data_IF_411873809377
#
_entry.id   IF_411873809377
#
_cell.length_a   1.000
_cell.length_b   1.000
_cell.length_c   1.000
_cell.angle_alpha   90.00
_cell.angle_beta   90.00
_cell.angle_gamma   90.00
#
_symmetry.space_group_name_H-M   'P 1'
#
loop_
_entity.id
_entity.type
_entity.pdbx_description
1 polymer ?
#
# COMPACT_ATOMS: atom_id res chain seq x y z
N UNK A 1 2.01 -8.13 -11.80
CA UNK A 1 2.68 -7.38 -11.23
C UNK A 1 3.54 -6.86 -12.09
N UNK A 2 3.49 -5.43 -12.27
CA UNK A 2 4.88 -5.13 -12.61
C UNK A 2 5.42 -3.95 -11.67
N UNK A 3 6.94 -3.56 -11.73
CA UNK A 3 7.75 -2.96 -10.99
C UNK A 3 8.47 -2.12 -12.23
N UNK A 4 8.19 -0.62 -11.95
CA UNK A 4 8.68 0.51 -12.86
C UNK A 4 9.52 1.64 -11.87
N UNK A 5 10.82 1.59 -12.68
CA UNK A 5 11.64 2.34 -12.36
C UNK A 5 11.48 3.67 -13.24
N UNK A 6 11.21 5.08 -12.32
CA UNK A 6 10.74 6.67 -12.92
C UNK A 6 11.78 7.62 -13.05
N UNK A 7 12.19 7.91 -13.61
CA UNK A 7 13.21 9.16 -13.95
C UNK A 7 12.15 10.50 -13.26
N UNK A 8 12.12 10.66 -11.76
CA UNK A 8 11.25 11.87 -11.72
C UNK A 8 12.14 12.10 -10.41
N UNK A 9 13.13 13.03 -10.78
CA UNK A 9 14.21 13.97 -9.67
C UNK A 9 13.37 14.82 -8.94
N UNK A 10 12.36 15.43 -9.48
CA UNK A 10 11.64 16.65 -8.59
C UNK A 10 11.05 16.12 -6.78
N UNK A 11 10.49 14.86 -7.91
CA UNK A 11 9.64 13.93 -6.85
C UNK A 11 10.62 13.35 -6.03
N UNK A 12 11.47 12.12 -6.57
CA UNK A 12 12.58 11.97 -6.03
C UNK A 12 13.52 12.62 -4.89
N UNK A 13 13.68 13.87 -4.78
CA UNK A 13 14.40 14.50 -4.45
C UNK A 13 13.09 15.09 -2.57
N UNK A 14 12.34 14.70 -2.97
CA UNK A 14 11.27 15.09 -1.65
C UNK A 14 10.55 14.07 -1.46
N UNK A 15 10.73 13.09 -1.78
CA UNK A 15 9.90 12.08 -1.53
C UNK A 15 10.55 11.14 -0.05
N UNK A 16 9.38 11.11 0.79
CA UNK A 16 9.21 10.51 2.02
C UNK A 16 8.90 8.86 2.21
N UNK A 17 8.88 8.27 3.41
CA UNK A 17 8.24 6.63 3.09
C UNK A 17 6.58 7.60 3.69
N UNK A 18 5.80 6.84 3.03
CA UNK A 18 4.57 6.57 2.77
C UNK A 18 3.73 8.07 2.25
N UNK A 19 4.35 8.64 0.92
CA UNK A 19 4.13 9.53 0.23
C UNK A 19 3.96 8.61 -1.30
N UNK A 20 2.82 8.90 -1.67
CA UNK A 20 2.86 8.51 -3.25
C UNK A 20 2.58 9.51 -4.28
N UNK A 21 2.05 9.16 -5.52
CA UNK A 21 1.59 9.94 -6.63
C UNK A 21 0.29 9.74 -7.11
N UNK A 22 -0.17 10.39 -7.84
CA UNK A 22 -1.27 10.52 -8.57
C UNK A 22 -0.66 10.47 -10.49
N UNK A 23 -0.57 9.22 -10.75
CA UNK A 23 -0.40 9.03 -12.52
C UNK A 23 -1.52 9.20 -13.28
N UNK A 24 -1.14 10.14 -14.58
CA UNK A 24 -1.64 9.30 -15.88
C UNK A 24 -1.29 8.88 -17.12
N UNK A 25 -0.99 8.50 -17.97
CA UNK A 25 -0.42 7.41 -18.24
C UNK A 25 -0.71 7.82 -20.12
N UNK A 26 -2.20 8.60 -20.25
CA UNK A 26 -2.68 9.39 -21.62
C UNK A 26 -3.45 10.09 -21.39
N UNK A 27 -4.06 10.99 -22.76
CA UNK A 27 -4.82 11.97 -22.13
C UNK A 27 -6.18 12.04 -21.85
N UNK A 28 -7.06 10.66 -22.19
CA UNK A 28 -8.13 10.57 -21.99
C UNK A 28 -8.20 9.10 -21.11
N UNK A 29 -7.15 8.93 -20.09
CA UNK A 29 -6.47 7.91 -19.16
C UNK A 29 -7.29 8.39 -17.81
N UNK A 30 -7.26 7.46 -17.40
CA UNK A 30 -7.46 7.53 -15.24
C UNK A 30 -6.28 8.46 -14.85
N UNK A 31 -6.76 9.01 -13.82
CA UNK A 31 -5.82 9.19 -12.94
C UNK A 31 -5.95 8.19 -11.54
N UNK A 32 -4.57 7.66 -11.61
CA UNK A 32 -4.15 6.60 -10.16
C UNK A 32 -3.13 7.16 -9.62
N UNK A 33 -3.28 6.63 -8.49
CA UNK A 33 -2.91 6.80 -6.93
C UNK A 33 -1.70 5.38 -7.29
N UNK A 34 -0.56 5.79 -7.13
CA UNK A 34 0.66 4.54 -6.91
C UNK A 34 0.99 5.12 -5.96
N UNK A 35 1.56 4.51 -4.71
CA UNK A 35 2.68 4.55 -3.60
C UNK A 35 4.09 4.91 -3.98
N UNK A 36 4.40 5.22 -3.82
CA UNK A 36 6.39 5.84 -4.30
C UNK A 36 6.72 4.38 -2.99
N UNK A 37 7.15 3.20 -3.59
CA UNK A 37 7.67 2.02 -2.90
C UNK A 37 8.85 2.11 -2.97
N UNK A 38 10.05 2.62 -3.34
CA UNK A 38 10.81 3.09 -3.01
C UNK A 38 11.37 4.82 -3.96
N UNK A 39 12.46 5.25 -3.27
CA UNK A 39 13.08 6.26 -4.38
C UNK A 39 14.58 7.18 -4.12
N UNK A 40 15.53 6.89 -5.03
CA UNK A 40 16.69 7.51 -4.92
C UNK A 40 16.74 8.53 -5.26
N UNK A 41 17.49 9.89 -4.07
CA UNK A 41 17.54 11.02 -4.67
C UNK A 41 18.55 11.80 -5.29
N UNK A 42 19.77 10.54 -5.53
CA UNK A 42 21.14 10.63 -6.10
C UNK A 42 20.82 10.27 -7.72
N UNK A 43 20.38 9.38 -7.74
CA UNK A 43 19.69 9.14 -9.10
C UNK A 43 18.63 9.53 -9.71
N UNK A 44 17.39 10.55 -9.03
CA UNK A 44 16.57 11.19 -9.22
C UNK A 44 15.34 10.18 -9.72
N UNK A 45 15.64 9.20 -9.52
CA UNK A 45 13.97 7.72 -9.58
C UNK A 45 13.58 7.72 -8.02
N UNK A 46 12.50 7.08 -9.07
CA UNK A 46 11.59 6.84 -7.78
C UNK A 46 10.77 5.56 -8.53
N UNK A 47 10.02 4.22 -7.59
CA UNK A 47 10.09 2.95 -7.69
C UNK A 47 8.64 2.70 -7.52
N UNK A 48 7.90 2.66 -8.85
CA UNK A 48 6.50 2.16 -8.31
C UNK A 48 5.91 0.67 -8.72
N UNK A 49 5.00 0.21 -7.88
CA UNK A 49 4.32 -1.02 -8.38
C UNK A 49 2.84 -1.17 -8.49
N UNK A 50 2.65 -1.62 -10.14
CA UNK A 50 1.33 -1.58 -10.57
C UNK A 50 1.04 -2.63 -10.47
N UNK A 51 -0.05 -3.51 -10.02
CA UNK A 51 -0.72 -4.60 -10.38
C UNK A 51 -2.28 -4.39 -11.65
N UNK A 52 -2.08 -5.27 -12.37
CA UNK A 52 -2.71 -5.25 -13.74
C UNK A 52 -4.22 -5.68 -13.28
N UNK A 53 -5.30 -4.71 -12.61
CA UNK A 53 -6.49 -5.52 -12.00
C UNK A 53 -7.63 -4.68 -13.10
N UNK A 54 -7.34 -3.20 -13.24
CA UNK A 54 -8.79 -2.63 -14.03
C UNK A 54 -8.02 -2.17 -15.86
N UNK A 55 -8.75 -2.01 -16.49
CA UNK A 55 -8.39 -1.17 -17.79
C UNK A 55 -7.03 -0.68 -17.66
N UNK A 56 -6.93 0.39 -17.21
CA UNK A 56 -5.57 1.75 -16.91
C UNK A 56 -4.43 0.87 -16.63
N UNK A 57 -4.60 0.22 -15.20
CA UNK A 57 -3.56 -0.83 -14.61
C UNK A 57 -2.77 -1.49 -15.66
N UNK A 58 -3.66 -2.33 -16.48
CA UNK A 58 -3.00 -3.22 -17.62
C UNK A 58 -2.31 -2.84 -18.48
N UNK A 59 -3.18 -1.35 -19.30
CA UNK A 59 -2.89 -0.38 -19.91
C UNK A 59 -0.85 -0.10 -19.39
N UNK A 60 -1.17 0.21 -18.45
CA UNK A 60 0.19 0.72 -17.52
C UNK A 60 1.19 -0.28 -18.05
N UNK A 61 0.55 -1.66 -16.80
CA UNK A 61 1.81 -2.46 -17.11
C UNK A 61 2.09 -3.63 -18.39
N UNK A 62 1.98 -2.58 -19.37
CA UNK A 62 2.03 -3.04 -21.07
C UNK A 62 3.17 -2.16 -21.50
N UNK A 63 3.62 -1.14 -20.89
CA UNK A 63 4.46 0.06 -21.12
C UNK A 63 5.67 -0.32 -20.72
N UNK A 64 6.75 0.18 -21.76
CA UNK A 64 8.56 -0.41 -21.36
C UNK A 64 8.95 0.26 -21.43
N UNK A 65 10.43 -0.43 -21.71
CA UNK A 65 11.36 0.85 -21.03
C UNK A 65 11.55 2.11 -22.35
N UNK A 66 11.74 3.30 -21.47
CA UNK A 66 11.53 4.43 -22.88
C UNK A 66 10.94 5.20 -23.18
N UNK A 67 9.42 4.45 -22.70
CA UNK A 67 8.04 4.91 -22.21
C UNK A 67 7.83 6.15 -21.56
N UNK A 68 6.97 7.31 -21.55
CA UNK A 68 6.84 8.36 -20.05
C UNK A 68 5.14 7.95 -20.17
N UNK A 69 4.68 8.72 -18.87
CA UNK A 69 3.74 8.92 -18.06
C UNK A 69 4.10 10.29 -18.71
N UNK A 70 1.96 10.71 -18.93
CA UNK A 70 1.53 11.70 -19.34
C UNK A 70 1.50 12.76 -18.20
N UNK A 71 1.02 12.51 -17.20
CA UNK A 71 0.75 13.40 -16.09
C UNK A 71 1.89 12.36 -14.58
N UNK A 72 2.55 13.05 -13.98
CA UNK A 72 3.22 12.64 -12.42
C UNK A 72 3.37 13.75 -11.71
N UNK A 73 1.91 13.68 -10.80
CA UNK A 73 2.00 14.43 -9.61
C UNK A 73 2.48 14.00 -7.87
N UNK A 74 3.11 14.86 -7.70
CA UNK A 74 3.93 14.08 -6.39
C UNK A 74 5.22 14.84 -5.91
N UNK A 75 5.90 14.61 -4.54
CA UNK A 75 4.95 13.64 -4.12
C UNK A 75 4.15 14.29 -3.07
N UNK A 76 3.08 13.17 -2.93
CA UNK A 76 1.86 13.24 -2.19
C UNK A 76 1.54 12.81 -0.99
N UNK A 77 0.15 13.32 -0.33
CA UNK A 77 0.02 12.67 1.53
C UNK A 77 1.12 13.11 2.64
N UNK A 78 0.94 12.50 3.72
CA UNK A 78 1.79 13.20 4.72
C UNK A 78 2.34 11.98 4.90
N UNK A 79 3.72 11.92 4.96
CA UNK A 79 4.79 11.20 5.13
C UNK A 79 4.46 10.64 6.86
N UNK A 80 4.76 8.93 6.85
CA UNK A 80 4.89 8.61 7.86
C UNK A 80 6.18 8.90 8.35
N UNK A 81 5.72 9.06 10.20
CA UNK A 81 6.68 9.39 10.84
C UNK A 81 7.54 8.36 11.76
N UNK A 82 9.01 8.74 11.09
CA UNK A 82 10.40 7.86 11.59
C UNK A 82 10.81 7.90 12.85
N UNK A 83 10.05 6.99 13.91
CA UNK A 83 10.87 6.89 15.18
C UNK A 83 11.52 5.93 15.64
N UNK A 84 12.72 6.21 16.69
CA UNK A 84 13.44 5.03 17.38
C UNK A 84 11.93 4.44 18.67
N UNK A 85 11.63 3.34 18.47
CA UNK A 85 10.44 2.74 18.82
C UNK A 85 10.89 1.73 19.90
N UNK A 86 11.94 0.77 18.97
CA UNK A 86 11.75 -0.59 19.58
C UNK A 86 11.70 -1.67 18.70
N UNK A 87 10.69 -2.44 19.18
CA UNK A 87 10.15 -3.27 17.94
C UNK A 87 8.69 -3.20 17.58
N UNK A 88 8.85 -2.98 16.17
CA UNK A 88 7.95 -2.63 15.10
C UNK A 88 7.53 -3.59 14.20
N UNK A 89 6.09 -4.67 14.30
CA UNK A 89 5.33 -5.22 13.64
C UNK A 89 4.92 -4.38 12.39
N UNK A 90 5.59 -4.63 10.84
CA UNK A 90 5.23 -4.61 9.77
C UNK A 90 4.19 -5.25 8.98
N UNK A 91 2.78 -5.28 9.00
CA UNK A 91 1.79 -5.89 8.25
C UNK A 91 1.74 -5.74 7.30
N UNK A 92 1.76 -6.96 6.07
CA UNK A 92 1.46 -7.01 4.62
C UNK A 92 0.08 -7.45 3.86
N UNK A 93 -0.37 -7.27 3.52
CA UNK A 93 -1.21 -8.04 2.29
C UNK A 93 -1.18 -8.12 0.96
N UNK A 94 -0.76 -8.55 -0.20
CA UNK A 94 -0.85 -9.22 -0.89
C UNK A 94 0.13 -7.99 -1.77
N UNK A 95 -0.28 -6.78 -2.80
CA UNK A 95 0.03 -5.66 -3.26
C UNK A 95 0.85 -4.80 -2.67
N UNK A 96 0.19 -4.70 -1.17
CA UNK A 96 0.67 -3.63 0.64
C UNK A 96 2.02 -3.99 0.92
N UNK A 97 2.88 -5.02 0.11
CA UNK A 97 4.05 -5.25 0.64
C UNK A 97 4.67 -3.73 0.17
N UNK A 98 4.60 -3.61 -1.36
CA UNK A 98 5.19 -2.40 -1.93
C UNK A 98 5.42 -1.16 -1.03
N UNK A 99 3.84 -0.23 -0.42
CA UNK A 99 3.70 0.81 0.45
C UNK A 99 4.17 0.60 1.71
N UNK A 100 3.90 -0.68 2.15
CA UNK A 100 5.54 -0.59 3.38
C UNK A 100 6.49 -0.97 3.62
N UNK A 101 6.94 -1.32 2.47
CA UNK A 101 8.70 -1.44 2.28
C UNK A 101 9.26 -0.15 2.67
N UNK A 102 8.99 1.18 2.30
CA UNK A 102 9.77 2.32 2.58
C UNK A 102 10.05 2.64 3.94
N UNK A 103 8.68 2.17 4.22
CA UNK A 103 8.38 2.28 5.94
C UNK A 103 9.40 1.28 6.76
N UNK A 104 9.21 0.15 6.30
CA UNK A 104 10.02 -1.03 6.99
C UNK A 104 11.67 -0.44 6.88
N UNK A 105 12.09 -0.12 6.19
CA UNK A 105 13.17 0.30 5.67
C UNK A 105 13.77 1.57 6.09
N UNK A 106 12.89 2.61 6.38
CA UNK A 106 13.55 3.41 7.16
C UNK A 106 13.43 2.80 8.66
N UNK A 107 12.22 2.67 9.08
CA UNK A 107 12.06 1.91 10.50
C UNK A 107 13.55 1.60 11.09
N UNK A 108 13.88 0.73 10.24
CA UNK A 108 15.03 -0.10 10.21
C UNK A 108 16.45 0.29 10.19
N UNK A 109 16.77 1.24 9.74
CA UNK A 109 17.45 2.36 9.47
C UNK A 109 17.49 3.55 10.15
N UNK A 110 16.19 3.49 10.95
CA UNK A 110 16.14 4.18 12.79
C UNK A 110 16.67 3.67 13.91
N UNK A 111 16.95 2.65 13.98
CA UNK A 111 17.73 1.23 14.65
C UNK A 111 16.31 0.92 15.49
N UNK A 112 15.18 0.64 14.73
CA UNK A 112 14.27 -0.35 15.61
C UNK A 112 14.20 -2.18 15.07
N UNK A 113 13.97 -2.57 15.67
CA UNK A 113 13.76 -4.08 15.25
C UNK A 113 12.63 -4.47 14.38
N UNK A 114 12.79 -4.88 13.44
CA UNK A 114 11.69 -4.81 12.54
C UNK A 114 11.10 -6.66 11.89
N UNK A 115 10.22 -6.60 12.66
CA UNK A 115 9.08 -8.17 12.51
C UNK A 115 8.60 -7.47 11.07
N UNK A 116 8.70 -8.54 10.12
CA UNK A 116 7.90 -8.07 8.61
C UNK A 116 6.75 -9.51 8.61
N UNK A 117 5.84 -9.65 8.89
CA UNK A 117 4.58 -10.23 8.55
C UNK A 117 3.61 -10.07 7.06
N UNK A 118 3.86 -10.94 6.27
CA UNK A 118 3.32 -10.96 4.96
C UNK A 118 2.86 -12.16 4.50
N UNK A 119 1.35 -11.65 4.32
CA UNK A 119 0.41 -12.11 3.82
C UNK A 119 0.31 -12.14 2.14
N UNK A 120 -0.82 -14.01 1.88
CA UNK A 120 -0.63 -13.47 0.06
C UNK A 120 -1.98 -14.67 0.33
N UNK A 121 -2.73 -14.48 -1.09
CA UNK A 121 -3.36 -15.77 -1.34
C UNK A 121 -2.91 -17.31 -1.36
N UNK A 122 -1.69 -16.82 -2.32
CA UNK A 122 -1.09 -18.51 -2.53
C UNK A 122 0.74 -17.81 -2.63
N UNK A 123 1.93 -18.68 -2.92
CA UNK A 123 2.86 -18.24 -3.04
C UNK A 123 3.44 -17.44 -4.58
N UNK A 124 3.22 -17.58 -5.49
CA UNK A 124 3.15 -16.89 -6.62
C UNK A 124 2.61 -15.24 -6.57
N UNK A 125 1.75 -15.13 -5.50
CA UNK A 125 0.93 -13.53 -5.12
C UNK A 125 2.26 -12.77 -4.06
N UNK A 126 3.55 -13.64 -3.88
CA UNK A 126 4.21 -13.00 -2.50
C UNK A 126 5.43 -11.93 -3.60
N UNK A 127 5.14 -10.77 -3.00
CA UNK A 127 6.27 -10.35 -3.96
C UNK A 127 7.26 -9.32 -3.09
N UNK A 128 8.13 -8.76 -3.55
CA UNK A 128 9.36 -8.04 -2.60
C UNK A 128 10.07 -8.77 -1.52
N UNK A 129 10.35 -10.02 -1.77
CA UNK A 129 10.54 -10.83 -0.51
C UNK A 129 12.37 -10.56 0.33
N UNK A 130 12.97 -10.79 -0.95
CA UNK A 130 13.81 -10.14 -1.17
C UNK A 130 14.36 -9.05 -0.25
N UNK A 131 13.81 -7.79 -0.67
CA UNK A 131 13.49 -6.57 -0.62
C UNK A 131 13.29 -6.23 1.35
N UNK A 132 12.20 -6.99 1.27
CA UNK A 132 11.71 -7.17 2.56
C UNK A 132 12.74 -7.89 3.53
N UNK A 133 13.27 -8.93 3.25
CA UNK A 133 13.85 -9.69 3.97
C UNK A 133 15.31 -8.87 4.64
N UNK A 134 15.74 -7.96 3.31
CA UNK A 134 16.93 -6.94 3.67
C UNK A 134 16.88 -5.87 4.17
N UNK A 135 15.89 -5.61 4.90
CA UNK A 135 14.99 -4.39 5.54
C UNK A 135 14.50 -4.89 6.82
N UNK A 136 14.70 -6.19 7.42
CA UNK A 136 14.02 -6.85 8.43
C UNK A 136 15.13 -7.44 9.05
N UNK A 137 14.41 -7.66 10.47
CA UNK A 137 15.44 -8.44 11.35
C UNK A 137 14.55 -9.75 11.40
N UNK A 138 13.24 -10.06 11.03
CA UNK A 138 13.03 -11.10 10.44
C UNK A 138 11.36 -10.96 9.84
N UNK A 139 11.23 -12.16 9.01
CA UNK A 139 10.34 -11.80 8.30
C UNK A 139 9.47 -13.29 8.60
N UNK A 140 8.26 -13.30 8.60
CA UNK A 140 7.22 -14.35 8.00
C UNK A 140 6.17 -14.23 7.24
N UNK A 141 5.94 -15.40 6.91
CA UNK A 141 4.93 -15.65 5.48
C UNK A 141 3.68 -16.40 5.91
N UNK A 142 2.44 -15.95 5.43
CA UNK A 142 1.19 -16.32 5.37
C UNK A 142 0.86 -16.86 3.99
N UNK A 143 -0.01 -18.03 3.73
CA UNK A 143 -0.68 -17.86 2.70
C UNK A 143 -2.08 -18.80 3.18
N UNK A 144 -3.09 -18.16 1.83
CA UNK A 144 -4.23 -18.44 2.28
C UNK A 144 -4.62 -20.22 2.06
N UNK A 145 -4.39 -20.68 1.16
CA UNK A 145 -4.21 -21.66 0.34
C UNK A 145 -3.10 -23.41 1.10
N UNK A 146 -1.81 -22.50 2.17
CA UNK A 146 -0.92 -22.98 2.22
C UNK A 146 0.72 -23.34 1.97
N UNK A 147 0.51 -22.89 0.30
CA UNK A 147 1.34 -23.01 -0.79
C UNK A 147 2.63 -22.41 -0.33
N UNK A 148 2.55 -21.63 0.78
CA UNK A 148 3.89 -21.42 1.45
C UNK A 148 3.95 -20.50 2.87
N UNK A 149 4.80 -20.89 3.44
CA UNK A 149 4.86 -20.37 5.18
C UNK A 149 3.62 -20.74 5.80
N UNK A 150 3.05 -20.13 6.91
CA UNK A 150 1.84 -20.48 7.58
C UNK A 150 0.87 -20.60 6.85
N UNK A 151 0.01 -21.85 6.93
CA UNK A 151 -1.38 -21.65 6.04
C UNK A 151 -2.40 -21.06 6.76
N UNK A 152 -3.19 -20.44 6.12
CA UNK A 152 -4.07 -18.87 6.93
C UNK A 152 -3.44 -17.48 6.75
N UNK A 153 -4.68 -17.02 7.46
CA UNK A 153 -4.35 -15.21 7.02
C UNK A 153 -3.01 -14.44 8.32
N UNK A 154 -2.49 -13.82 7.68
CA UNK A 154 -1.92 -13.37 8.76
C UNK A 154 -2.00 -12.88 9.92
N UNK A 155 -2.83 -12.52 10.16
CA UNK A 155 -3.67 -12.23 11.38
C UNK A 155 -3.23 -13.26 12.39
N UNK A 156 -3.34 -14.26 12.22
CA UNK A 156 -2.49 -15.75 12.90
C UNK A 156 -0.96 -15.58 13.33
N UNK A 157 -0.08 -15.27 12.44
CA UNK A 157 1.34 -14.65 12.58
C UNK A 157 1.13 -13.55 13.46
N UNK A 158 0.82 -12.71 13.21
CA UNK A 158 0.49 -11.47 14.27
C UNK A 158 -0.04 -11.56 15.78
N UNK A 159 -0.82 -12.75 15.98
CA UNK A 159 -1.41 -12.95 17.01
C UNK A 159 -0.02 -13.31 18.04
N UNK A 160 0.76 -14.56 17.18
CA UNK A 160 1.72 -15.52 17.48
C UNK A 160 2.84 -14.66 17.65
N UNK A 161 3.34 -13.32 17.03
CA UNK A 161 4.21 -12.62 17.27
C UNK A 161 3.84 -11.77 18.50
N UNK A 162 2.58 -11.14 18.80
CA UNK A 162 2.30 -10.35 20.15
C UNK A 162 2.38 -10.89 21.41
N UNK A 163 2.26 -12.53 21.38
CA UNK A 163 2.14 -13.14 22.32
C UNK A 163 3.97 -13.83 22.40
N UNK A 164 5.04 -14.16 21.76
CA UNK A 164 6.25 -14.21 22.00
C UNK A 164 6.68 -13.41 22.47
N UNK A 165 6.71 -11.50 21.67
CA UNK A 165 7.56 -10.50 22.41
C UNK A 165 6.76 -9.18 22.64
N UNK A 166 7.14 -8.36 23.32
CA UNK A 166 6.90 -7.06 23.54
C UNK A 166 7.10 -6.15 22.49
N UNK A 167 5.78 -5.79 21.34
CA UNK A 167 5.70 -4.39 20.41
C UNK A 167 5.60 -2.96 20.78
N UNK A 168 6.08 -2.31 20.40
CA UNK A 168 5.64 -0.82 20.53
C UNK A 168 4.73 0.02 19.55
N UNK A 169 4.95 -0.86 18.10
CA UNK A 169 3.76 -0.28 17.06
C UNK A 169 3.56 -1.30 16.17
N UNK A 170 2.48 -1.39 15.67
CA UNK A 170 2.20 -1.76 14.26
C UNK A 170 1.85 -1.45 13.37
N UNK A 171 2.09 -1.56 11.43
CA UNK A 171 1.92 -0.60 10.91
C UNK A 171 1.57 -1.97 9.85
N UNK A 172 0.80 -1.63 9.27
CA UNK A 172 -0.44 -1.94 8.66
C UNK A 172 -0.80 -1.98 7.30
N UNK A 173 -0.59 -2.64 6.40
CA UNK A 173 -0.79 -2.39 5.24
C UNK A 173 -1.55 -3.50 4.06
N UNK A 174 -2.63 -3.15 3.61
CA UNK A 174 -3.46 -4.29 2.60
C UNK A 174 -4.77 -3.75 2.28
N UNK A 175 -5.52 -4.97 1.95
CA UNK A 175 -6.98 -4.76 1.57
C UNK A 175 -7.69 -4.50 3.37
N UNK A 176 -8.79 -3.60 3.16
CA UNK A 176 -9.54 -3.05 4.10
C UNK A 176 -9.42 -4.42 4.97
N UNK A 177 -10.21 -5.41 4.75
CA UNK A 177 -10.68 -6.32 5.62
C UNK A 177 -9.14 -7.33 6.54
N UNK A 178 -8.54 -6.99 5.74
CA UNK A 178 -7.17 -7.65 6.32
C UNK A 178 -6.82 -6.13 7.41
N UNK A 179 -6.53 -5.33 6.73
CA UNK A 179 -5.90 -4.27 8.00
C UNK A 179 -7.73 -4.23 9.13
N UNK A 180 -8.68 -4.34 9.08
CA UNK A 180 -9.68 -4.27 9.80
C UNK A 180 -9.21 -5.63 10.62
N UNK A 181 -8.93 -6.73 10.49
CA UNK A 181 -8.74 -7.79 11.16
C UNK A 181 -7.28 -7.32 12.15
N UNK A 182 -6.08 -6.81 11.18
CA UNK A 182 -5.21 -6.57 12.16
C UNK A 182 -5.49 -5.74 13.04
N UNK A 183 -6.38 -4.78 13.09
CA UNK A 183 -6.64 -3.51 14.08
C UNK A 183 -7.56 -4.47 15.25
N UNK A 184 -8.42 -5.26 15.28
CA UNK A 184 -8.65 -6.62 15.94
C UNK A 184 -7.70 -6.89 17.12
N UNK A 185 -6.96 -7.58 16.28
CA UNK A 185 -5.75 -8.23 17.41
C UNK A 185 -4.91 -7.11 17.61
N UNK A 186 -4.63 -6.24 17.24
CA UNK A 186 -3.62 -5.13 17.88
C UNK A 186 -4.48 -4.46 19.48
N UNK A 187 -6.13 -4.23 19.05
CA UNK A 187 -6.62 -4.05 20.24
C UNK A 187 -6.72 -4.69 21.60
N UNK A 188 -6.52 -6.22 20.89
CA UNK A 188 -6.53 -7.70 22.23
C UNK A 188 -5.24 -7.13 23.14
N UNK A 189 -4.46 -7.02 22.44
CA UNK A 189 -3.17 -6.59 23.01
C UNK A 189 -2.79 -5.39 23.45
N UNK A 190 -3.42 -4.92 23.27
CA UNK A 190 -3.13 -3.60 23.86
C UNK A 190 -2.42 -2.25 22.81
N UNK A 191 -1.77 -2.65 21.24
CA UNK A 191 -0.48 -2.25 21.10
C UNK A 191 -1.06 -1.20 20.33
N UNK A 192 -0.30 0.10 19.92
CA UNK A 192 -0.72 1.16 18.78
C UNK A 192 -0.82 0.55 17.26
N UNK A 193 -1.33 0.90 16.73
CA UNK A 193 -1.40 0.63 15.25
C UNK A 193 -1.83 1.80 14.08
N UNK A 194 -0.44 1.42 13.42
CA UNK A 194 -0.90 2.88 12.18
C UNK A 194 -1.85 1.75 10.84
N UNK A 195 -2.24 2.50 9.88
CA UNK A 195 -2.70 1.55 9.06
C UNK A 195 -2.73 2.48 7.69
N UNK A 196 -2.40 2.24 6.44
CA UNK A 196 -2.27 3.22 5.43
C UNK A 196 -3.62 2.94 4.48
N UNK A 197 -4.46 3.68 4.50
CA UNK A 197 -5.49 3.45 3.74
C UNK A 197 -5.59 3.46 2.05
N UNK A 198 -6.24 2.74 1.41
CA UNK A 198 -6.36 2.86 -0.41
C UNK A 198 -7.17 3.38 -0.16
N UNK A 199 -8.11 4.34 0.02
CA UNK A 199 -9.16 5.14 -0.70
C UNK A 199 -9.03 5.47 -1.76
N UNK A 200 -10.66 5.53 -2.66
CA UNK A 200 -10.28 5.98 -3.86
C UNK A 200 -10.11 7.57 -4.09
N UNK A 201 -8.63 7.39 -4.79
CA UNK A 201 -8.26 8.69 -5.02
C UNK A 201 -8.23 9.38 -6.76
N UNK A 202 -8.76 10.74 -6.84
CA UNK A 202 -8.63 11.16 -8.15
C UNK A 202 -7.82 12.28 -8.59
N UNK A 203 -8.06 13.46 -7.49
CA UNK A 203 -7.25 14.66 -7.25
C UNK A 203 -5.76 14.16 -6.61
N UNK A 204 -5.93 14.08 -5.14
CA UNK A 204 -4.59 13.63 -4.79
C UNK A 204 -4.45 14.96 -3.89
N UNK A 205 -4.99 16.62 -3.82
CA UNK A 205 -4.79 17.60 -3.32
C UNK A 205 -5.92 18.14 -2.14
N UNK A 206 -6.91 16.92 -1.79
CA UNK A 206 -7.95 17.16 -0.86
C UNK A 206 -9.03 18.24 -1.83
N UNK A 207 -8.84 18.67 -2.89
CA UNK A 207 -10.36 19.16 -3.35
C UNK A 207 -11.38 18.50 -3.50
N UNK A 208 -11.26 17.45 -4.58
CA UNK A 208 -12.28 16.67 -4.70
C UNK A 208 -13.28 15.91 -3.68
N UNK A 209 -12.73 15.49 -2.56
CA UNK A 209 -13.53 14.94 -1.57
C UNK A 209 -13.67 12.91 -1.65
N UNK A 210 -12.92 13.03 -3.12
CA UNK A 210 -12.98 11.30 -3.52
C UNK A 210 -12.60 10.50 -2.12
N UNK A 211 -11.55 10.93 -1.93
CA UNK A 211 -10.85 9.92 -0.68
C UNK A 211 -11.47 10.20 0.70
N UNK A 212 -12.62 11.05 1.28
CA UNK A 212 -13.03 11.47 2.34
C UNK A 212 -12.99 10.19 3.31
N UNK A 213 -12.64 10.19 4.56
CA UNK A 213 -12.64 8.85 5.01
C UNK A 213 -12.68 9.30 6.53
N UNK A 214 -13.47 8.61 7.50
CA UNK A 214 -14.03 8.98 9.17
C UNK A 214 -12.84 8.34 9.80
N UNK A 215 -12.20 9.28 10.62
CA UNK A 215 -11.18 9.19 11.73
C UNK A 215 -11.37 9.39 13.36
N UNK A 216 -11.53 8.58 14.02
CA UNK A 216 -12.29 9.25 15.34
C UNK A 216 -13.11 10.21 15.05
N UNK A 217 -14.50 10.48 14.12
CA UNK A 217 -15.69 11.13 14.26
C UNK A 217 -15.30 11.87 13.41
N UNK A 218 -14.40 12.08 12.58
CA UNK A 218 -14.19 13.08 11.96
C UNK A 218 -13.45 12.86 10.56
N UNK A 219 -14.33 13.89 9.67
CA UNK A 219 -13.74 13.42 8.58
C UNK A 219 -12.43 13.68 7.83
N UNK A 220 -11.59 13.13 7.60
CA UNK A 220 -10.36 13.30 6.73
C UNK A 220 -10.48 12.87 5.28
N UNK A 221 -9.43 13.47 4.84
CA UNK A 221 -8.66 13.65 3.80
C UNK A 221 -7.81 12.40 3.43
N UNK A 222 -8.02 11.14 2.82
CA UNK A 222 -6.35 10.78 2.49
C UNK A 222 -5.29 10.98 2.04
N UNK A 223 -5.62 11.70 0.54
CA UNK A 223 -4.56 12.20 -0.45
C UNK A 223 -3.66 13.58 1.00
N UNK A 224 -4.47 14.49 1.74
CA UNK A 224 -3.79 15.19 2.44
C UNK A 224 -3.71 14.94 4.33
N UNK A 225 -4.67 14.15 4.75
CA UNK A 225 -4.15 14.25 5.98
C UNK A 225 -3.57 12.62 6.24
N UNK A 226 -3.24 12.28 5.18
CA UNK A 226 -3.40 10.64 5.32
C UNK A 226 -2.13 10.33 3.88
N UNK A 227 -1.86 9.04 3.83
CA UNK A 227 -2.83 7.92 3.90
C UNK A 227 -2.85 7.05 5.06
N UNK A 228 -1.85 7.29 6.17
CA UNK A 228 -1.19 6.59 7.28
C UNK A 228 -2.39 7.61 8.63
N UNK A 229 -3.22 6.35 9.35
CA UNK A 229 -3.99 7.53 10.44
C UNK A 229 -3.97 5.73 11.37
N UNK A 230 -3.67 6.34 12.84
CA UNK A 230 -4.56 5.74 13.71
C UNK A 230 -4.98 4.49 13.64
N UNK A 231 -5.33 3.12 13.49
CA UNK A 231 -6.26 2.00 12.87
C UNK A 231 -7.34 1.72 13.71
N UNK A 232 -7.02 2.21 15.12
CA UNK A 232 -7.87 2.20 16.27
C UNK A 232 -9.35 3.17 16.26
N UNK A 233 -9.03 4.27 15.17
CA UNK A 233 -9.75 5.25 14.64
C UNK A 233 -11.14 5.24 13.81
N UNK A 234 -10.60 4.36 12.62
CA UNK A 234 -11.20 4.16 11.03
C UNK A 234 -12.24 3.64 11.52
N UNK A 235 -12.99 4.41 10.47
CA UNK A 235 -14.22 3.61 10.21
C UNK A 235 -14.20 2.84 8.79
N UNK A 236 -14.05 1.75 8.95
CA UNK A 236 -13.10 0.61 8.09
C UNK A 236 -15.05 0.31 7.34
N UNK A 237 -15.43 0.11 7.93
CA UNK A 237 -17.14 -0.20 7.08
C UNK A 237 -17.64 0.93 6.51
N UNK A 238 -17.35 2.33 6.52
CA UNK A 238 -17.24 3.34 5.82
C UNK A 238 -16.51 3.16 4.52
N UNK A 239 -15.75 2.88 4.77
CA UNK A 239 -14.50 2.89 3.37
C UNK A 239 -14.98 1.58 2.82
N UNK A 240 -15.26 0.39 3.28
CA UNK A 240 -15.60 -0.75 2.47
C UNK A 240 -16.86 -0.32 1.56
N UNK A 241 -17.47 0.75 2.08
CA UNK A 241 -19.07 0.68 1.44
C UNK A 241 -18.32 1.58 0.25
N UNK A 242 -17.48 2.71 0.53
CA UNK A 242 -17.27 3.86 -0.36
C UNK A 242 -16.30 3.00 -1.29
N UNK A 243 -15.17 2.00 -1.04
CA UNK A 243 -14.76 1.52 -2.42
C UNK A 243 -15.56 0.92 -3.25
N UNK A 244 -16.38 0.30 -2.80
CA UNK A 244 -17.73 -0.44 -3.79
C UNK A 244 -18.33 0.92 -4.67
N UNK A 245 -18.05 2.06 -4.78
CA UNK A 245 -18.83 3.43 -5.73
C UNK A 245 -18.90 3.16 -7.13
N UNK A 246 -17.72 2.71 -7.44
CA UNK A 246 -17.71 2.45 -8.87
C UNK A 246 -17.12 0.87 -9.24
N UNK A 247 -18.41 -0.06 -8.86
CA UNK A 247 -17.44 -1.17 -8.93
C UNK A 247 -18.47 -1.79 -10.09
N UNK A 248 -19.66 -1.11 -10.39
CA UNK A 248 -20.53 -1.76 -11.65
C UNK A 248 -19.58 -1.36 -12.80
N UNK A 249 -19.43 0.17 -12.54
CA UNK A 249 -18.93 0.72 -14.11
C UNK A 249 -17.11 0.02 -13.71
N UNK A 250 -16.83 -0.18 -12.99
CA UNK A 250 -15.22 -1.00 -13.11
C UNK A 250 -15.69 -2.30 -14.30
N UNK A 251 -16.77 -3.11 -13.36
CA UNK A 251 -16.74 -4.33 -14.07
C UNK A 251 -17.54 -3.92 -15.63
N UNK A 252 -18.11 -3.10 -16.31
CA UNK A 252 -18.47 -2.51 -17.20
C UNK A 252 -17.20 -2.50 -18.39
N UNK A 253 -16.85 -1.44 -18.13
CA UNK A 253 -15.03 -0.74 -18.17
C UNK A 253 -14.34 -2.24 -18.65
N UNK A 254 -13.92 -3.18 -17.95
CA UNK A 254 -13.56 -4.74 -17.50
C UNK A 254 -13.60 -5.20 -18.93
N UNK A 255 -15.37 -5.45 -18.97
CA UNK A 255 -15.91 -6.35 -19.95
C UNK A 255 -15.74 -5.50 -21.30
N UNK A 256 -15.61 -4.50 -21.42
CA UNK A 256 -15.60 -3.92 -22.66
C UNK A 256 -13.79 -3.69 -23.43
N UNK A 257 -13.15 -3.84 -22.03
CA UNK A 257 -11.70 -4.04 -22.49
C UNK A 257 -11.56 -5.55 -23.29
N UNK A 258 -12.69 -6.75 -22.62
CA UNK A 258 -12.13 -8.14 -22.91
C UNK A 258 -12.44 -8.81 -24.24
N UNK A 259 -13.92 -7.24 -24.42
CA UNK A 259 -14.19 -7.68 -25.99
C UNK A 259 -13.16 -6.78 -27.09
N UNK A 260 -12.60 -5.99 -26.60
CA UNK A 260 -11.58 -5.09 -27.35
C UNK A 260 -10.82 -6.57 -28.18
N UNK A 261 -9.58 -7.14 -26.60
CA UNK A 261 -8.79 -7.85 -26.91
C UNK A 261 -9.46 -9.02 -27.82
N UNK A 262 -10.34 -9.54 -27.58
CA UNK A 262 -11.24 -10.99 -28.23
C UNK A 262 -11.26 -10.73 -29.63
N UNK A 263 -11.55 -9.55 -30.34
CA UNK A 263 -11.63 -9.07 -31.55
C UNK A 263 -10.73 -8.56 -32.09
N UNK A 264 -9.33 -8.72 -31.68
CA UNK A 264 -8.00 -8.30 -32.63
C UNK A 264 -7.31 -9.67 -32.56
#
# INVERSE_FOLDING_TARGET
>A
IVQFLVDAPLIAKKAEPGHFIILRHKENGERIPLTIADFDREQGTITLVCQGIGKSTKEINQMKKGDAFLDLLGPLGTPYPINKLGTVICVAGGLGVAPLYPKAKALHQAGNRVLSLIGAQRKEMLIMTEEMAAVSDEVRYSTDDGSFGHHGFVTALLQQALSEEKVSEIVAVGPVPMMAATVKVAKEFNVPIVVSLNALMIDGTGMCGGCRVTVGGKTKFCCVDGPAFDGALVNFEELLLRQRYYHEQEKEACHRCRLEEAGK
#
